data_IF_950715171650
#
_entry.id   IF_950715171650
#
_cell.length_a   1.000
_cell.length_b   1.000
_cell.length_c   1.000
_cell.angle_alpha   90.00
_cell.angle_beta   90.00
_cell.angle_gamma   90.00
#
_symmetry.space_group_name_H-M   'P 1'
#
loop_
_entity.id
_entity.type
_entity.pdbx_description
1 polymer ?
#
# COMPACT_ATOMS: atom_id res chain seq x y z
N UNK A 1 17.76 -24.96 -51.64
CA UNK A 1 17.90 -23.53 -51.35
C UNK A 1 16.30 -22.66 -51.18
N UNK A 2 14.88 -22.64 -51.03
CA UNK A 2 14.05 -21.94 -50.86
C UNK A 2 13.27 -22.28 -49.77
N UNK A 3 12.94 -23.68 -49.21
CA UNK A 3 12.85 -24.63 -48.03
C UNK A 3 13.20 -23.52 -46.70
N UNK A 4 14.62 -23.83 -46.94
CA UNK A 4 15.29 -23.00 -45.30
C UNK A 4 15.13 -21.50 -44.66
N UNK A 5 14.86 -20.73 -46.30
CA UNK A 5 14.58 -19.49 -45.63
C UNK A 5 13.17 -19.51 -45.14
N UNK A 6 11.87 -20.18 -45.43
CA UNK A 6 10.64 -20.15 -44.95
C UNK A 6 10.31 -20.69 -43.74
N UNK A 7 11.05 -21.92 -43.24
CA UNK A 7 10.96 -22.47 -42.04
C UNK A 7 12.31 -21.42 -41.17
N UNK A 8 13.10 -20.68 -41.32
CA UNK A 8 14.17 -19.69 -40.38
C UNK A 8 13.11 -18.18 -40.15
N UNK A 9 12.34 -17.70 -41.17
CA UNK A 9 10.86 -17.18 -40.72
C UNK A 9 10.12 -17.64 -40.10
N UNK A 10 9.49 -18.81 -40.11
CA UNK A 10 8.80 -19.59 -39.06
C UNK A 10 9.49 -19.54 -37.86
N UNK A 11 10.52 -20.32 -37.63
CA UNK A 11 11.13 -20.46 -36.55
C UNK A 11 11.20 -19.11 -35.56
N UNK A 12 11.56 -18.12 -36.09
CA UNK A 12 12.11 -16.41 -35.77
C UNK A 12 10.74 -16.05 -35.26
N UNK A 13 9.65 -16.70 -35.63
CA UNK A 13 8.09 -16.20 -35.42
C UNK A 13 7.59 -17.20 -34.62
N UNK A 14 7.50 -18.33 -34.18
CA UNK A 14 7.22 -18.58 -33.23
C UNK A 14 8.41 -18.80 -31.65
N UNK A 15 9.56 -18.48 -31.81
CA UNK A 15 10.47 -17.91 -30.84
C UNK A 15 10.11 -16.54 -30.23
N UNK A 16 9.38 -15.19 -31.52
CA UNK A 16 8.64 -14.43 -30.89
C UNK A 16 7.56 -14.33 -30.21
N UNK A 17 7.04 -15.30 -30.80
CA UNK A 17 5.48 -15.40 -30.30
C UNK A 17 5.58 -16.05 -28.04
N UNK A 18 6.38 -17.21 -28.42
CA UNK A 18 7.07 -17.68 -26.66
C UNK A 18 7.90 -16.82 -25.96
N UNK A 19 8.10 -15.61 -26.99
CA UNK A 19 9.29 -14.52 -26.15
C UNK A 19 7.76 -13.57 -25.45
N UNK A 20 7.14 -12.65 -26.25
CA UNK A 20 5.56 -12.63 -26.01
C UNK A 20 5.06 -12.39 -24.86
N UNK A 21 4.43 -14.27 -24.90
CA UNK A 21 3.82 -14.89 -24.02
C UNK A 21 4.65 -15.20 -22.81
N UNK A 22 5.85 -14.96 -22.37
CA UNK A 22 6.68 -15.53 -21.79
C UNK A 22 6.61 -13.99 -20.81
N UNK A 23 6.71 -12.88 -21.67
CA UNK A 23 7.13 -11.51 -20.83
C UNK A 23 5.82 -10.81 -19.99
N UNK A 24 4.33 -11.63 -21.04
CA UNK A 24 3.10 -11.24 -20.70
C UNK A 24 2.68 -12.08 -19.07
N UNK A 25 2.98 -13.05 -19.12
CA UNK A 25 3.07 -14.16 -17.95
C UNK A 25 3.98 -13.56 -16.96
N UNK A 26 5.35 -13.03 -16.88
CA UNK A 26 6.07 -12.18 -16.12
C UNK A 26 5.44 -10.83 -15.70
N UNK A 27 4.98 -10.05 -16.08
CA UNK A 27 4.14 -8.71 -15.97
C UNK A 27 2.80 -8.71 -15.54
N UNK A 28 2.10 -10.18 -15.61
CA UNK A 28 0.87 -10.49 -14.60
C UNK A 28 0.96 -10.61 -13.24
N UNK A 29 2.13 -11.77 -13.37
CA UNK A 29 2.84 -12.29 -11.88
C UNK A 29 3.01 -10.72 -11.17
N UNK A 30 3.45 -9.67 -11.79
CA UNK A 30 4.60 -8.62 -11.19
C UNK A 30 3.00 -7.50 -10.73
N UNK A 31 2.34 -7.81 -11.66
CA UNK A 31 0.97 -7.07 -11.31
C UNK A 31 0.16 -7.64 -10.00
N UNK A 32 -0.05 -8.73 -10.10
CA UNK A 32 0.14 -9.69 -8.81
C UNK A 32 0.39 -9.69 -7.38
N UNK A 33 1.46 -9.41 -7.86
CA UNK A 33 2.48 -9.02 -6.00
C UNK A 33 2.66 -7.54 -5.50
N UNK A 34 2.40 -6.50 -6.70
CA UNK A 34 2.16 -5.63 -6.33
C UNK A 34 1.08 -5.12 -5.88
N UNK A 35 -0.73 -5.44 -6.47
CA UNK A 35 -1.74 -5.73 -6.23
C UNK A 35 -1.46 -6.35 -4.45
N UNK A 36 -0.96 -7.34 -4.05
CA UNK A 36 -1.07 -7.78 -3.08
C UNK A 36 -0.45 -7.12 -1.87
N UNK A 37 0.80 -6.36 -2.42
CA UNK A 37 1.94 -5.50 -1.47
C UNK A 37 0.63 -4.11 -1.18
N UNK A 38 0.01 -3.32 -2.19
CA UNK A 38 -0.62 -2.41 -2.18
C UNK A 38 -1.57 -3.29 -1.29
N UNK A 39 -2.75 -4.16 -1.41
CA UNK A 39 -3.77 -4.59 -0.41
C UNK A 39 -3.19 -4.54 0.81
N UNK A 40 -2.13 -5.14 1.16
CA UNK A 40 -1.42 -5.08 2.68
C UNK A 40 -1.31 -3.91 3.12
N UNK A 41 -0.57 -2.99 2.66
CA UNK A 41 -0.65 -1.72 3.30
C UNK A 41 -1.74 -0.92 3.00
N UNK A 42 -2.69 -1.06 2.31
CA UNK A 42 -4.19 -0.57 2.70
C UNK A 42 -4.55 -1.02 4.24
N UNK A 43 -4.46 -2.14 4.51
CA UNK A 43 -4.89 -2.57 5.49
C UNK A 43 -4.26 -2.23 6.82
N UNK A 44 -2.79 -1.97 6.74
CA UNK A 44 -2.07 -1.64 7.63
C UNK A 44 -2.63 0.27 7.75
N UNK A 45 -2.79 0.74 6.96
CA UNK A 45 -3.56 1.96 7.07
C UNK A 45 -4.66 2.04 7.58
N UNK A 46 -5.46 0.94 7.41
CA UNK A 46 -6.59 1.26 8.16
C UNK A 46 -6.36 0.66 9.50
N UNK A 47 -5.96 -0.35 9.69
CA UNK A 47 -5.43 -0.67 11.52
C UNK A 47 -4.69 0.90 12.28
N UNK A 48 -3.76 1.12 11.35
CA UNK A 48 -3.43 2.90 12.27
C UNK A 48 -4.25 3.57 12.14
N UNK A 49 -4.99 4.01 11.29
CA UNK A 49 -6.33 4.64 11.43
C UNK A 49 -6.96 4.36 12.37
N UNK A 50 -7.10 3.14 12.69
CA UNK A 50 -8.45 2.78 13.68
C UNK A 50 -7.59 3.03 15.75
N UNK A 51 -6.53 2.73 15.42
CA UNK A 51 -4.95 3.01 16.78
C UNK A 51 -5.08 4.41 16.75
N UNK A 52 -4.89 5.61 15.73
CA UNK A 52 -4.63 7.09 16.12
C UNK A 52 -6.52 7.03 16.46
N UNK A 53 -7.62 6.76 16.11
CA UNK A 53 -8.44 7.46 16.89
C UNK A 53 -9.02 7.15 18.12
N UNK A 54 -8.28 5.72 18.46
CA UNK A 54 -8.97 5.38 19.84
C UNK A 54 -7.65 5.92 20.91
N UNK A 55 -6.60 6.14 20.39
CA UNK A 55 -5.48 7.35 21.12
C UNK A 55 -5.87 8.51 21.50
N UNK A 56 -6.71 8.93 19.89
CA UNK A 56 -7.61 10.31 20.25
C UNK A 56 -8.48 10.67 21.32
N UNK A 57 -9.13 9.54 21.34
CA UNK A 57 -10.43 8.95 22.15
C UNK A 57 -9.43 9.38 23.80
N UNK A 58 -8.87 8.33 23.56
CA UNK A 58 -7.91 8.08 24.79
C UNK A 58 -7.60 9.69 25.33
N UNK A 59 -7.01 10.54 24.93
CA UNK A 59 -6.19 11.80 24.83
C UNK A 59 -7.34 12.33 25.79
N UNK A 60 -8.75 12.64 24.84
CA UNK A 60 -10.19 13.53 25.18
C UNK A 60 -10.41 12.64 26.70
N UNK A 61 -10.71 11.28 26.73
CA UNK A 61 -11.11 11.03 28.19
C UNK A 61 -9.98 11.64 29.37
N UNK A 62 -8.66 11.14 28.93
CA UNK A 62 -7.76 11.75 30.15
C UNK A 62 -7.88 13.06 30.43
N UNK A 63 -8.15 14.16 29.62
CA UNK A 63 -8.56 15.31 29.40
C UNK A 63 -9.47 15.45 30.37
N UNK A 64 -11.14 15.25 29.93
CA UNK A 64 -11.93 15.07 30.64
C UNK A 64 -11.48 14.97 32.13
N UNK A 65 -10.89 13.68 32.69
CA UNK A 65 -10.78 12.64 33.82
C UNK A 65 -9.71 14.11 34.64
N UNK A 66 -8.87 14.60 33.83
CA UNK A 66 -8.11 15.63 34.33
C UNK A 66 -8.97 16.82 35.19
N UNK A 67 -9.69 17.33 34.18
CA UNK A 67 -10.75 18.60 34.50
C UNK A 67 -11.75 17.97 35.83
N UNK A 68 -12.44 17.03 35.66
CA UNK A 68 -12.94 16.52 36.81
C UNK A 68 -12.15 16.29 38.38
N UNK A 69 -11.33 15.83 37.92
CA UNK A 69 -10.29 16.02 39.59
C UNK A 69 -10.10 17.17 40.00
N UNK A 70 -9.43 18.01 39.01
CA UNK A 70 -9.56 19.58 39.46
C UNK A 70 -10.85 20.52 39.92
N UNK A 71 -11.74 20.13 39.70
CA UNK A 71 -13.42 20.81 39.97
C UNK A 71 -13.13 20.02 41.69
N UNK A 72 -13.17 18.90 41.93
CA UNK A 72 -12.74 17.93 42.98
C UNK A 72 -11.92 18.56 44.14
N UNK A 73 -10.91 19.18 43.47
CA UNK A 73 -9.99 19.63 44.31
C UNK A 73 -8.59 18.67 44.67
N UNK A 74 -8.43 17.70 43.98
CA UNK A 74 -7.70 16.02 43.64
C UNK A 74 -6.59 16.79 42.82
N UNK A 75 -5.35 17.41 43.36
CA UNK A 75 -4.23 17.78 42.79
C UNK A 75 -3.06 16.37 42.31
N UNK A 76 -3.41 14.96 43.36
CA UNK A 76 -3.19 13.77 42.91
C UNK A 76 -3.17 13.49 41.36
N UNK A 77 -4.82 12.95 41.32
CA UNK A 77 -5.02 12.75 40.46
C UNK A 77 -4.86 13.52 38.68
N UNK A 78 -4.99 14.69 39.13
CA UNK A 78 -5.08 15.66 38.21
C UNK A 78 -3.52 15.45 37.77
N UNK A 79 -2.77 15.45 38.22
CA UNK A 79 -0.84 14.92 37.96
C UNK A 79 -0.96 13.71 37.40
N UNK A 80 -1.57 12.79 37.84
CA UNK A 80 -1.85 11.54 37.07
C UNK A 80 -1.90 11.00 35.68
N UNK A 81 -3.46 12.25 35.46
CA UNK A 81 -4.51 12.06 34.32
C UNK A 81 -3.43 12.70 33.14
N UNK A 82 -2.49 13.75 33.28
CA UNK A 82 -1.93 14.61 32.85
C UNK A 82 -0.53 13.78 32.08
N UNK A 83 -0.01 13.66 33.39
CA UNK A 83 1.05 12.24 33.02
C UNK A 83 0.84 11.42 31.83
N UNK A 84 -0.09 10.38 32.24
CA UNK A 84 -0.88 9.32 30.91
C UNK A 84 -1.28 10.10 29.70
N UNK A 85 -1.66 11.40 29.94
CA UNK A 85 -2.00 11.85 28.74
C UNK A 85 -0.86 12.46 27.63
N UNK A 86 0.22 12.57 28.40
CA UNK A 86 1.47 12.99 27.72
C UNK A 86 1.92 11.96 26.92
N UNK A 87 2.10 10.63 27.77
CA UNK A 87 2.48 9.39 27.26
C UNK A 87 1.60 9.24 25.59
N UNK A 88 0.43 9.27 25.95
CA UNK A 88 -0.55 9.11 24.86
C UNK A 88 -0.45 10.39 23.84
N UNK A 89 -0.25 11.07 23.52
CA UNK A 89 0.28 12.24 22.92
C UNK A 89 1.32 11.84 22.59
N UNK A 90 2.70 11.58 22.64
CA UNK A 90 3.89 11.10 22.50
C UNK A 90 3.39 9.91 21.25
N UNK A 91 2.61 8.78 21.78
CA UNK A 91 2.24 7.63 21.53
C UNK A 91 1.86 8.83 19.59
N UNK A 92 0.25 9.21 20.16
CA UNK A 92 -0.21 9.89 19.09
C UNK A 92 0.73 9.98 17.81
N UNK A 93 1.67 11.41 17.95
CA UNK A 93 2.46 11.47 17.20
C UNK A 93 3.15 10.18 15.98
N UNK A 94 3.82 8.85 17.28
CA UNK A 94 4.59 8.08 16.10
C UNK A 94 3.29 7.09 15.40
N UNK A 95 2.01 7.09 16.02
CA UNK A 95 1.02 6.55 15.13
C UNK A 95 0.51 7.68 13.95
N UNK A 96 0.39 8.78 13.89
CA UNK A 96 0.28 9.54 13.01
C UNK A 96 1.12 9.29 12.07
N UNK A 97 3.13 9.72 11.82
CA UNK A 97 4.00 9.15 11.10
C UNK A 97 4.23 8.31 10.48
N UNK A 98 3.49 6.62 10.95
CA UNK A 98 3.31 5.34 11.00
C UNK A 98 2.48 5.58 10.15
N UNK A 99 0.77 6.18 10.18
CA UNK A 99 -0.26 6.34 9.28
C UNK A 99 0.08 7.01 7.63
N UNK A 100 0.63 8.12 8.29
CA UNK A 100 1.33 8.87 6.78
C UNK A 100 2.01 8.04 5.84
N UNK A 101 3.24 7.66 6.87
CA UNK A 101 4.05 6.94 5.69
C UNK A 101 3.33 5.37 4.99
N UNK A 102 2.18 4.76 5.79
CA UNK A 102 1.48 3.81 5.02
C UNK A 102 0.74 4.47 3.68
N UNK A 103 -0.16 5.00 4.56
CA UNK A 103 -1.09 5.77 3.45
C UNK A 103 0.01 6.61 2.45
N UNK A 104 1.22 7.31 2.27
CA UNK A 104 1.80 7.78 1.57
C UNK A 104 2.53 6.01 0.07
N UNK A 105 2.78 5.43 0.99
CA UNK A 105 3.50 4.30 0.12
C UNK A 105 2.45 3.73 -0.73
N UNK A 106 0.63 3.41 -0.05
CA UNK A 106 -0.13 2.87 -0.72
C UNK A 106 -0.26 3.62 -2.24
N UNK A 107 0.02 5.05 -2.00
CA UNK A 107 -0.38 6.35 -3.05
C UNK A 107 0.91 5.52 -4.44
N UNK A 108 1.96 5.90 -3.60
CA UNK A 108 2.71 5.71 -4.34
C UNK A 108 2.74 4.42 -5.62
N UNK A 109 1.87 3.31 -5.14
CA UNK A 109 1.76 1.90 -5.50
C UNK A 109 1.04 2.08 -6.88
N UNK A 110 -0.13 2.96 -7.00
CA UNK A 110 -1.15 3.65 -7.90
C UNK A 110 -0.35 3.97 -9.40
N UNK A 111 0.93 4.91 -9.36
CA UNK A 111 1.34 4.73 -10.88
C UNK A 111 1.91 3.68 -11.35
N UNK A 112 2.50 2.65 -10.42
CA UNK A 112 2.87 1.81 -10.98
C UNK A 112 2.16 0.35 -11.21
N UNK A 113 1.13 0.60 -10.50
CA UNK A 113 -0.34 -0.29 -11.34
C UNK A 113 -0.85 -0.46 -12.43
N UNK A 114 -0.88 1.30 -13.01
CA UNK A 114 -1.22 2.05 -13.48
C UNK A 114 -0.24 1.48 -15.38
N UNK A 115 0.56 1.64 -14.77
CA UNK A 115 2.09 1.09 -15.74
C UNK A 115 2.09 -0.42 -16.19
N UNK A 116 1.93 -1.06 -15.24
CA UNK A 116 2.13 -2.77 -15.46
C UNK A 116 0.53 -3.02 -16.09
N UNK A 117 -0.64 -2.46 -16.13
CA UNK A 117 -1.79 -2.48 -16.90
C UNK A 117 -1.44 -2.22 -18.38
N UNK A 118 -1.18 -1.13 -18.56
CA UNK A 118 -0.73 -0.23 -20.00
C UNK A 118 0.25 -1.23 -20.47
N UNK A 119 1.51 -1.89 -20.18
CA UNK A 119 2.36 -2.78 -20.63
C UNK A 119 1.53 -3.69 -20.79
N UNK A 120 0.63 -4.21 -20.18
CA UNK A 120 0.23 -5.75 -20.42
C UNK A 120 -1.07 -5.59 -21.72
N UNK A 121 -1.48 -4.91 -21.40
CA UNK A 121 -2.73 -4.29 -22.87
C UNK A 121 -1.71 -3.94 -24.34
N UNK A 122 -0.41 -3.73 -24.17
CA UNK A 122 0.32 -3.06 -25.40
C UNK A 122 0.76 -4.57 -25.74
N UNK A 123 0.99 -5.47 -24.88
CA UNK A 123 2.16 -6.44 -25.33
C UNK A 123 0.47 -7.43 -25.89
N UNK A 124 -0.54 -7.73 -24.97
CA UNK A 124 -2.11 -8.19 -25.48
C UNK A 124 -2.31 -7.44 -26.75
N UNK A 125 -2.45 -6.60 -26.76
CA UNK A 125 -2.60 -5.58 -28.40
C UNK A 125 -1.85 -6.51 -29.74
N UNK A 126 -0.04 -6.55 -29.25
CA UNK A 126 0.78 -7.05 -30.10
C UNK A 126 0.51 -8.24 -30.78
N UNK A 127 0.70 -9.24 -29.46
CA UNK A 127 -0.09 -10.65 -29.80
C UNK A 127 -1.31 -10.75 -30.33
N UNK A 128 -2.60 -9.96 -30.63
CA UNK A 128 -3.87 -10.20 -31.10
C UNK A 128 -3.25 -10.01 -32.94
N UNK A 129 -2.45 -8.71 -33.05
CA UNK A 129 -2.09 -8.53 -33.82
C UNK A 129 -1.21 -8.72 -34.66
N UNK A 130 0.03 -9.57 -34.39
CA UNK A 130 0.74 -10.53 -34.92
C UNK A 130 0.65 -11.84 -35.58
N UNK A 131 0.08 -12.62 -34.41
CA UNK A 131 -0.30 -13.57 -34.65
C UNK A 131 -2.19 -13.93 -34.40
#
# INVERSE_FOLDING_TARGET
MMENKMDDLWDKTDDLEKMVEQNLRNLNRDLGKVKAEKASLLAEEQRLKRELYECQEGIEKMDRYSSKALDEGNEEDVRRFQEKKSVMTANLSDLQAAYQFASSKSQEMNPILDNLVADIRELESIKRNKF
#
